data_IF_887830572866
#
_entry.id   IF_887830572866
#
_cell.length_a   1.000
_cell.length_b   1.000
_cell.length_c   1.000
_cell.angle_alpha   90.00
_cell.angle_beta   90.00
_cell.angle_gamma   90.00
#
_symmetry.space_group_name_H-M   'P 1'
#
loop_
_entity.id
_entity.type
_entity.pdbx_description
1 polymer ?
#
# COMPACT_ATOMS: atom_id res chain seq x y z
N UNK A 1 17.71 15.46 5.42
CA UNK A 1 18.44 14.14 5.20
C UNK A 1 19.08 13.52 6.19
N UNK A 2 18.94 12.75 7.15
CA UNK A 2 19.48 12.01 7.85
C UNK A 2 20.41 10.97 7.02
N UNK A 3 21.93 11.16 6.85
CA UNK A 3 22.71 9.68 5.88
C UNK A 3 22.39 9.14 6.31
N UNK A 4 21.43 8.33 5.55
CA UNK A 4 20.91 6.71 5.73
C UNK A 4 22.18 5.67 5.34
N UNK A 5 23.27 6.21 5.05
CA UNK A 5 24.40 5.38 4.45
C UNK A 5 25.04 4.49 5.46
N UNK A 6 24.54 4.66 6.86
CA UNK A 6 25.09 3.92 7.56
C UNK A 6 24.00 2.97 9.19
N UNK A 7 22.94 3.13 8.16
CA UNK A 7 21.81 1.86 8.92
C UNK A 7 22.29 1.28 8.44
N UNK A 8 22.62 -0.19 8.82
CA UNK A 8 22.43 -1.50 8.84
C UNK A 8 20.70 -1.74 8.20
N UNK A 9 20.82 -2.31 7.09
CA UNK A 9 18.95 -2.90 6.98
C UNK A 9 18.95 -4.07 7.53
N UNK A 10 17.39 -4.21 8.03
CA UNK A 10 17.23 -5.63 8.33
C UNK A 10 16.45 -6.25 7.03
N UNK A 11 16.84 -7.64 7.45
CA UNK A 11 16.17 -8.58 6.30
C UNK A 11 14.67 -8.66 6.67
N UNK A 12 13.99 -8.87 5.74
CA UNK A 12 12.57 -9.55 5.85
C UNK A 12 12.93 -10.63 6.02
N UNK A 13 11.62 -11.49 7.19
CA UNK A 13 11.44 -12.97 6.93
C UNK A 13 11.90 -13.73 5.24
N UNK A 14 11.30 -12.88 4.04
CA UNK A 14 11.43 -14.10 3.20
C UNK A 14 13.00 -13.75 2.52
N UNK A 15 13.73 -12.78 3.11
CA UNK A 15 14.90 -12.75 2.43
C UNK A 15 15.66 -13.75 2.19
N UNK A 16 15.62 -14.87 2.51
CA UNK A 16 16.71 -16.15 2.06
C UNK A 16 15.63 -16.41 0.71
N UNK A 17 15.17 -16.40 0.73
CA UNK A 17 14.17 -16.81 -0.62
C UNK A 17 14.34 -15.79 -1.87
N UNK A 18 13.90 -14.29 -1.10
CA UNK A 18 14.68 -13.42 -2.24
C UNK A 18 16.21 -13.03 -2.80
N UNK A 19 16.26 -13.15 -1.98
CA UNK A 19 17.95 -12.94 -2.29
C UNK A 19 18.10 -14.75 -3.42
N UNK A 20 17.80 -15.71 -3.23
CA UNK A 20 18.23 -16.42 -3.80
C UNK A 20 17.66 -16.52 -5.34
N UNK A 21 16.34 -16.21 -5.39
CA UNK A 21 15.70 -15.51 -6.51
C UNK A 21 16.15 -14.65 -7.12
N UNK A 22 16.87 -13.28 -6.95
CA UNK A 22 17.53 -12.49 -7.30
C UNK A 22 18.61 -12.56 -8.17
N UNK A 23 18.53 -12.53 -9.90
CA UNK A 23 19.71 -12.44 -10.15
C UNK A 23 20.56 -11.23 -10.49
N UNK A 24 19.83 -10.11 -10.09
CA UNK A 24 20.54 -8.97 -10.85
C UNK A 24 21.30 -8.02 -9.31
N UNK A 25 21.28 -8.68 -8.17
CA UNK A 25 21.52 -8.05 -7.09
C UNK A 25 21.70 -6.72 -7.15
N UNK A 26 20.11 -5.91 -7.41
CA UNK A 26 19.95 -5.20 -6.88
C UNK A 26 18.70 -4.82 -6.41
N UNK A 27 18.98 -3.84 -5.19
CA UNK A 27 18.39 -4.16 -3.90
C UNK A 27 18.00 -1.88 -3.19
N UNK A 28 16.90 -1.89 -2.68
CA UNK A 28 16.70 -1.02 -2.23
C UNK A 28 16.42 -0.91 -0.52
N UNK A 29 16.02 -0.05 0.29
CA UNK A 29 15.90 -0.17 1.45
C UNK A 29 14.68 0.55 1.35
N UNK A 30 13.07 0.11 2.26
CA UNK A 30 12.24 0.19 2.50
C UNK A 30 12.03 0.28 4.09
N UNK A 31 11.55 0.96 4.55
CA UNK A 31 10.99 1.25 6.20
C UNK A 31 12.20 0.42 6.73
N UNK A 32 13.71 0.42 6.51
CA UNK A 32 14.85 -0.10 6.81
C UNK A 32 15.26 -1.56 7.01
N UNK A 33 14.29 -2.40 5.53
CA UNK A 33 14.69 -3.15 5.62
C UNK A 33 15.07 -3.56 3.97
N UNK A 34 16.02 -4.10 3.31
CA UNK A 34 16.26 -4.08 2.17
C UNK A 34 15.29 -5.22 1.05
N UNK A 35 14.92 -4.79 0.14
CA UNK A 35 14.01 -5.86 -0.63
C UNK A 35 14.69 -5.59 -2.24
N UNK A 36 14.15 -6.43 -2.63
CA UNK A 36 14.98 -6.56 -4.84
C UNK A 36 14.30 -5.42 -5.24
N UNK A 37 14.63 -4.48 -5.93
CA UNK A 37 14.45 -4.25 -6.68
C UNK A 37 13.82 -4.47 -7.96
N UNK A 38 14.53 -5.61 -8.39
CA UNK A 38 14.56 -6.50 -9.85
C UNK A 38 14.98 -7.17 -9.38
N UNK A 39 13.99 -8.77 -10.06
CA UNK A 39 14.82 -10.51 -9.66
C UNK A 39 15.49 -10.60 -10.79
N UNK A 40 14.72 -10.55 -12.10
CA UNK A 40 15.57 -10.50 -13.55
C UNK A 40 15.40 -9.37 -14.32
N UNK A 41 14.76 -9.39 -14.94
CA UNK A 41 13.93 -7.87 -16.10
C UNK A 41 12.75 -7.78 -15.84
N UNK A 42 12.33 -6.40 -15.62
CA UNK A 42 11.30 -5.62 -15.22
C UNK A 42 10.26 -5.84 -16.55
N UNK A 43 10.42 -6.40 -17.54
CA UNK A 43 9.83 -6.83 -18.28
C UNK A 43 9.24 -8.02 -18.52
N UNK A 44 9.98 -9.03 -17.75
CA UNK A 44 9.30 -10.27 -17.57
C UNK A 44 8.72 -10.36 -16.12
N UNK A 45 8.98 -9.52 -15.66
CA UNK A 45 8.15 -9.38 -14.12
C UNK A 45 6.99 -8.42 -14.44
N UNK A 46 7.34 -7.51 -15.07
CA UNK A 46 5.37 -6.78 -15.33
C UNK A 46 4.70 -7.88 -16.48
N UNK A 47 4.83 -8.84 -17.34
CA UNK A 47 4.61 -9.65 -18.08
C UNK A 47 3.78 -10.56 -17.00
N UNK A 48 4.61 -11.17 -15.81
CA UNK A 48 4.01 -12.00 -15.28
C UNK A 48 2.95 -11.68 -14.65
N UNK A 49 2.97 -10.38 -13.81
CA UNK A 49 1.64 -9.75 -13.31
C UNK A 49 0.52 -9.20 -14.46
N UNK A 50 0.77 -9.43 -15.92
CA UNK A 50 -0.44 -9.03 -16.62
C UNK A 50 -0.54 -10.69 -17.79
N UNK A 51 -0.36 -11.49 -17.61
CA UNK A 51 -0.22 -12.71 -17.92
C UNK A 51 -0.17 -13.94 -17.23
N UNK A 52 -0.04 -14.07 -16.11
CA UNK A 52 0.52 -15.12 -14.41
C UNK A 52 0.11 -14.57 -13.31
N UNK A 53 1.29 -14.50 -12.58
CA UNK A 53 1.28 -14.96 -11.58
C UNK A 53 2.21 -14.05 -10.72
N UNK A 54 2.35 -12.91 -10.41
CA UNK A 54 3.58 -12.36 -9.71
C UNK A 54 3.18 -11.94 -7.91
N UNK A 55 4.97 -12.06 -7.62
CA UNK A 55 4.67 -12.16 -6.21
C UNK A 55 5.66 -11.57 -5.49
N UNK A 56 5.68 -10.48 -4.55
CA UNK A 56 6.26 -9.31 -4.20
C UNK A 56 6.31 -9.49 -2.84
N UNK A 57 7.34 -9.08 -2.08
CA UNK A 57 7.44 -9.27 -0.47
C UNK A 57 6.96 -7.74 0.02
N UNK A 58 5.65 -8.15 0.85
CA UNK A 58 5.15 -6.71 1.36
C UNK A 58 5.65 -6.33 2.74
N UNK A 59 6.24 -7.33 3.48
CA UNK A 59 6.58 -6.93 4.64
C UNK A 59 7.09 -5.83 5.27
N UNK A 60 7.65 -5.09 4.24
CA UNK A 60 8.20 -3.22 4.82
C UNK A 60 7.49 -2.73 5.17
N UNK A 61 6.00 -2.81 4.71
CA UNK A 61 4.69 -1.76 5.00
C UNK A 61 4.48 -1.74 6.25
N UNK A 62 4.48 -0.56 6.68
CA UNK A 62 4.04 0.01 7.95
C UNK A 62 2.78 -0.71 8.28
N UNK A 63 2.74 -1.44 9.24
CA UNK A 63 1.42 -2.17 10.17
C UNK A 63 1.22 -1.81 11.10
N UNK A 64 0.09 -1.29 11.75
CA UNK A 64 -0.36 -0.27 12.88
C UNK A 64 -1.18 -1.18 13.48
N UNK A 65 -1.35 -1.92 14.55
CA UNK A 65 -2.59 -2.47 14.93
C UNK A 65 -3.47 -1.50 15.88
N UNK A 66 -5.25 -1.01 16.11
CA UNK A 66 -5.13 -0.02 17.08
C UNK A 66 -6.58 -0.68 17.37
N UNK A 67 -6.03 -0.51 18.85
CA UNK A 67 -7.76 -1.52 19.35
C UNK A 67 -8.50 -0.82 20.25
N UNK A 68 -9.42 -0.55 20.87
CA UNK A 68 -9.67 -0.26 22.62
C UNK A 68 -11.09 0.33 21.75
N UNK A 69 -12.04 0.39 22.72
CA UNK A 69 -13.73 0.91 22.68
C UNK A 69 -13.37 2.24 21.99
N UNK A 70 -12.48 3.01 21.53
CA UNK A 70 -12.86 4.43 20.44
C UNK A 70 -11.91 4.13 19.22
N UNK A 71 -11.10 2.70 19.33
CA UNK A 71 -10.73 2.73 18.15
C UNK A 71 -11.65 2.75 16.33
N UNK A 72 -13.00 2.87 16.17
CA UNK A 72 -13.44 3.04 15.21
C UNK A 72 -13.74 4.42 14.82
N UNK A 73 -14.11 5.25 16.38
CA UNK A 73 -14.05 6.75 16.09
C UNK A 73 -12.60 7.27 15.76
N UNK A 74 -11.82 6.87 16.42
CA UNK A 74 -10.03 7.47 16.24
C UNK A 74 -9.87 7.15 14.51
N UNK A 75 -10.20 5.81 14.20
CA UNK A 75 -10.00 5.61 12.64
C UNK A 75 -10.82 6.17 11.86
N UNK A 76 -12.15 6.75 12.04
CA UNK A 76 -12.68 7.70 11.35
C UNK A 76 -12.52 9.10 11.18
N UNK A 77 -11.86 9.55 12.45
CA UNK A 77 -11.31 11.13 12.98
C UNK A 77 -10.39 11.06 12.07
N UNK A 78 -9.31 10.06 11.82
CA UNK A 78 -8.13 10.28 10.99
C UNK A 78 -8.36 10.59 9.49
N UNK A 79 -8.86 9.92 9.01
CA UNK A 79 -9.19 9.70 7.27
C UNK A 79 -10.56 10.65 6.71
N UNK A 80 -9.58 11.20 5.90
CA UNK A 80 -10.86 12.06 5.04
C UNK A 80 -12.31 11.16 4.73
N UNK A 81 -12.05 9.83 4.42
CA UNK A 81 -13.29 8.82 4.20
C UNK A 81 -14.30 8.72 5.44
N UNK A 82 -15.36 8.32 4.78
CA UNK A 82 -16.43 7.97 6.25
C UNK A 82 -16.51 6.58 6.26
N UNK A 83 -16.05 6.03 7.37
CA UNK A 83 -15.91 4.60 7.79
C UNK A 83 -17.05 4.21 8.45
N UNK A 84 -17.80 5.30 8.64
CA UNK A 84 -19.18 4.43 9.41
C UNK A 84 -19.51 3.16 9.14
N UNK A 85 -20.06 3.14 8.26
CA UNK A 85 -21.10 2.14 7.36
C UNK A 85 -19.62 0.55 7.24
N UNK A 86 -18.60 0.62 7.51
CA UNK A 86 -17.71 -0.01 7.28
C UNK A 86 -17.80 -1.77 7.47
N UNK A 87 -18.16 -2.74 7.39
CA UNK A 87 -18.88 -4.16 7.76
C UNK A 87 -17.52 -4.42 8.07
N UNK A 88 -17.15 -5.31 9.45
CA UNK A 88 -16.24 -6.48 9.45
C UNK A 88 -15.47 -7.34 8.76
N UNK A 89 -14.16 -7.37 8.56
CA UNK A 89 -13.84 -8.30 7.92
C UNK A 89 -13.26 -7.82 6.53
N UNK A 90 -13.55 -6.41 6.16
CA UNK A 90 -13.30 -5.62 4.83
C UNK A 90 -11.99 -4.87 4.83
N UNK A 91 -11.73 -4.12 4.36
CA UNK A 91 -10.67 -3.11 3.63
C UNK A 91 -11.09 -2.35 3.87
N UNK A 92 -10.67 -0.97 3.53
CA UNK A 92 -11.06 0.17 3.10
C UNK A 92 -9.34 1.08 2.43
N UNK A 93 -9.41 1.39 1.16
CA UNK A 93 -8.24 2.58 0.77
C UNK A 93 -8.54 3.74 1.17
N UNK A 94 -8.09 4.20 2.10
CA UNK A 94 -8.02 5.45 2.82
C UNK A 94 -6.87 6.41 2.43
N UNK A 95 -6.75 7.74 2.88
CA UNK A 95 -5.97 8.98 2.91
C UNK A 95 -6.26 9.89 3.74
N UNK A 96 -5.37 10.03 4.93
CA UNK A 96 -5.30 11.47 5.58
C UNK A 96 -4.42 12.58 5.17
N UNK A 97 -5.10 13.31 5.92
CA UNK A 97 -3.74 14.88 5.91
C UNK A 97 -3.72 15.26 7.68
N UNK A 98 -3.40 16.45 7.53
CA UNK A 98 -2.65 17.44 8.19
C UNK A 98 -3.61 18.01 8.24
N UNK A 99 -3.61 19.09 9.77
CA UNK A 99 -4.84 20.57 9.52
C UNK A 99 -5.35 20.68 8.87
N UNK A 100 -3.86 21.26 7.95
CA UNK A 100 -4.03 22.38 6.43
C UNK A 100 -4.60 21.38 5.55
N UNK A 101 -5.05 20.24 5.72
CA UNK A 101 -5.56 19.33 4.98
C UNK A 101 -4.84 19.48 3.25
N UNK A 102 -3.50 19.17 3.63
CA UNK A 102 -2.68 18.77 3.19
C UNK A 102 -1.95 16.93 3.56
N UNK A 103 -2.08 16.33 2.13
CA UNK A 103 -1.89 14.55 2.01
C UNK A 103 -0.32 14.44 3.11
N UNK A 104 -0.51 13.94 4.39
CA UNK A 104 0.51 12.79 4.92
C UNK A 104 0.76 11.73 4.18
N UNK A 105 -0.26 10.65 3.92
CA UNK A 105 0.27 9.52 3.25
C UNK A 105 -1.29 8.78 2.63
N UNK A 106 -1.48 7.83 2.18
CA UNK A 106 -2.41 6.95 1.80
C UNK A 106 -2.24 5.48 1.94
N UNK A 107 -3.06 4.66 2.07
CA UNK A 107 -2.90 3.62 2.50
C UNK A 107 -4.28 2.76 2.68
N UNK A 108 -4.24 1.23 3.39
CA UNK A 108 -5.37 0.36 3.42
C UNK A 108 -5.84 0.29 5.15
N UNK A 109 -6.64 0.30 5.83
CA UNK A 109 -7.30 0.46 6.85
C UNK A 109 -8.41 -1.07 7.10
N UNK A 110 -8.07 -2.20 7.51
CA UNK A 110 -8.25 -3.33 8.04
C UNK A 110 -9.31 -3.29 9.31
N UNK A 111 -11.22 -3.65 8.92
CA UNK A 111 -11.22 -3.34 10.02
C UNK A 111 -11.99 -5.07 10.49
N UNK A 112 -11.59 -5.22 11.65
CA UNK A 112 -11.72 -7.15 12.42
C UNK A 112 -13.16 -7.08 13.10
N UNK A 113 -13.43 -6.04 13.79
CA UNK A 113 -14.36 -5.53 14.55
C UNK A 113 -14.22 -4.14 14.79
N UNK A 114 -15.46 -3.31 15.49
CA UNK A 114 -15.52 -2.10 16.37
C UNK A 114 -14.46 -1.49 16.67
N UNK A 115 -13.56 -2.93 17.40
CA UNK A 115 -12.61 -2.59 18.41
C UNK A 115 -11.55 -2.73 18.33
N UNK A 116 -11.07 -3.16 16.82
CA UNK A 116 -10.18 -3.78 16.39
C UNK A 116 -9.37 -3.44 14.94
N UNK A 117 -8.95 -2.88 14.43
CA UNK A 117 -8.45 -2.14 13.22
C UNK A 117 -6.91 -2.79 12.81
N UNK A 118 -6.44 -2.39 11.54
CA UNK A 118 -4.92 -2.68 11.45
C UNK A 118 -4.76 -1.45 9.88
N UNK A 119 -4.06 -0.26 10.25
CA UNK A 119 -3.66 0.32 9.30
C UNK A 119 -2.51 0.01 8.13
N UNK A 120 -2.40 0.04 7.33
CA UNK A 120 -1.14 -0.18 6.56
C UNK A 120 -1.03 1.12 5.46
N UNK A 121 0.27 1.33 5.45
CA UNK A 121 0.96 2.50 4.81
C UNK A 121 2.27 2.15 4.31
N UNK A 122 2.54 2.97 3.25
CA UNK A 122 3.95 2.65 2.66
C UNK A 122 4.75 3.39 3.77
N UNK A 123 4.71 4.58 3.94
CA UNK A 123 5.91 5.50 5.36
C UNK A 123 5.45 5.20 6.69
N UNK A 124 6.20 4.94 7.94
CA UNK A 124 6.17 5.15 8.69
C UNK A 124 5.58 5.87 9.36
N UNK A 125 4.37 6.13 10.24
CA UNK A 125 3.46 7.26 10.46
C UNK A 125 3.30 7.10 12.48
N UNK A 126 3.84 6.06 13.27
CA UNK A 126 4.00 5.80 14.28
C UNK A 126 3.73 7.42 15.46
N UNK A 127 4.22 7.97 15.29
CA UNK A 127 4.75 9.03 16.06
C UNK A 127 3.24 9.71 15.87
N UNK A 128 3.41 9.89 14.47
CA UNK A 128 1.84 11.15 13.96
C UNK A 128 0.60 10.55 14.54
N UNK A 129 0.38 9.03 14.47
CA UNK A 129 -0.87 8.15 15.19
C UNK A 129 -0.82 8.25 16.64
N UNK A 130 0.42 8.38 17.29
CA UNK A 130 0.47 8.59 18.67
C UNK A 130 0.08 10.08 18.98
N UNK A 131 0.31 10.93 18.44
CA UNK A 131 0.39 12.19 18.54
C UNK A 131 -1.19 12.49 18.14
N UNK A 132 -2.17 11.77 17.54
CA UNK A 132 -3.49 11.97 17.13
C UNK A 132 -4.23 11.27 17.96
N UNK A 133 -3.88 10.21 18.58
CA UNK A 133 -4.40 9.67 19.65
C UNK A 133 -4.38 9.87 21.24
N UNK A 134 -4.28 11.27 21.49
CA UNK A 134 -4.26 12.19 22.63
C UNK A 134 -6.14 12.27 22.86
N UNK A 135 -6.48 11.46 23.62
CA UNK A 135 -8.01 11.62 24.23
C UNK A 135 -8.99 10.40 24.41
N UNK A 136 -8.37 9.61 23.28
CA UNK A 136 -9.17 8.28 22.82
C UNK A 136 -8.95 7.30 23.79
N UNK A 137 -9.59 6.34 24.38
CA UNK A 137 -9.44 4.78 24.84
C UNK A 137 -8.79 3.96 23.64
N UNK A 138 -7.67 4.23 23.13
CA UNK A 138 -7.16 3.21 22.37
C UNK A 138 -5.63 2.44 22.95
N UNK A 139 -5.07 1.39 22.29
CA UNK A 139 -3.63 1.41 21.94
C UNK A 139 -3.16 1.11 20.48
N UNK A 140 -2.23 1.82 20.70
CA UNK A 140 -1.61 1.35 19.12
C UNK A 140 -0.17 0.38 19.31
N UNK A 141 -0.36 -0.50 18.31
CA UNK A 141 0.88 -1.10 18.43
C UNK A 141 2.03 -0.79 16.72
N UNK A 142 2.89 -1.27 16.74
CA UNK A 142 3.60 -0.97 15.33
C UNK A 142 3.92 -2.75 14.92
N UNK A 143 3.05 -3.20 14.62
CA UNK A 143 3.38 -4.83 14.31
C UNK A 143 4.05 -5.41 12.92
N UNK A 144 4.56 -4.30 12.29
CA UNK A 144 5.71 -4.09 11.22
C UNK A 144 6.72 -5.50 11.29
N UNK A 145 7.14 -5.78 12.26
CA UNK A 145 8.19 -6.39 12.60
C UNK A 145 7.70 -7.96 12.60
N UNK A 146 6.18 -7.93 12.77
CA UNK A 146 5.54 -9.10 13.57
C UNK A 146 4.63 -9.67 12.53
N UNK A 147 4.18 -9.34 11.40
CA UNK A 147 3.53 -9.51 10.30
C UNK A 147 3.94 -10.05 8.83
N UNK A 148 4.27 -11.10 8.10
CA UNK A 148 5.48 -11.03 7.23
C UNK A 148 4.19 -10.94 6.02
N UNK A 149 4.07 -10.24 4.66
CA UNK A 149 3.23 -10.21 3.67
C UNK A 149 3.62 -9.94 2.51
N UNK A 150 3.03 -10.83 1.86
CA UNK A 150 3.11 -11.29 -0.08
C UNK A 150 2.37 -10.71 -0.76
N UNK A 151 2.25 -9.67 -1.96
CA UNK A 151 1.41 -9.56 -2.69
C UNK A 151 1.27 -10.55 -3.52
N UNK A 152 0.10 -11.29 -4.01
CA UNK A 152 0.20 -12.13 -5.25
C UNK A 152 -0.95 -11.61 -6.22
N UNK A 153 -0.18 -10.89 -7.30
CA UNK A 153 -1.25 -9.93 -8.19
C UNK A 153 -1.09 -10.98 -9.90
N UNK A 154 -1.92 -10.59 -10.48
CA UNK A 154 -1.91 -11.38 -12.08
C UNK A 154 -3.50 -12.29 -11.95
N UNK A 155 -4.01 -11.80 -13.33
CA UNK A 155 -4.92 -12.93 -13.99
C UNK A 155 -4.97 -14.48 -13.34
N UNK A 156 -4.01 -15.19 -13.41
CA UNK A 156 -3.48 -16.11 -12.08
C UNK A 156 -3.81 -16.61 -10.91
N UNK A 157 -3.70 -15.23 -10.19
CA UNK A 157 -3.44 -15.25 -8.81
C UNK A 157 -4.54 -16.18 -7.64
N UNK A 158 -5.69 -16.18 -8.54
CA UNK A 158 -6.89 -16.51 -7.57
C UNK A 158 -6.28 -18.21 -7.71
N UNK A 159 -5.94 -18.66 -9.22
CA UNK A 159 -6.05 -20.46 -9.18
C UNK A 159 -4.43 -20.57 -8.36
N UNK A 160 -3.85 -19.85 -8.55
CA UNK A 160 -2.14 -19.83 -7.33
C UNK A 160 -2.77 -20.02 -6.01
N UNK A 161 -3.40 -19.07 -5.81
CA UNK A 161 -3.72 -19.42 -4.36
C UNK A 161 -4.92 -20.72 -4.20
N UNK A 162 -6.18 -21.04 -4.88
CA UNK A 162 -6.45 -21.97 -4.46
C UNK A 162 -6.11 -23.67 -4.20
N UNK A 163 -4.62 -23.28 -5.34
CA UNK A 163 -3.66 -24.42 -5.33
C UNK A 163 -3.08 -24.65 -3.76
N UNK A 164 -2.67 -23.51 -3.07
CA UNK A 164 -1.79 -23.30 -2.01
C UNK A 164 -2.91 -24.36 -0.75
N UNK A 165 -4.15 -23.69 -1.26
CA UNK A 165 -4.95 -24.36 -0.19
C UNK A 165 -6.28 -22.81 0.42
N UNK A 166 -6.11 -22.06 -0.34
CA UNK A 166 -7.47 -20.84 0.30
C UNK A 166 -8.23 -21.33 -0.78
N UNK A 167 -9.08 -22.18 -0.40
CA UNK A 167 -10.43 -22.61 -0.95
C UNK A 167 -11.46 -21.82 -0.99
N UNK A 168 -12.76 -21.83 -1.69
CA UNK A 168 -13.49 -20.77 -2.06
C UNK A 168 -13.09 -19.21 -2.26
N UNK A 169 -11.72 -19.01 -2.32
CA UNK A 169 -11.21 -17.28 -2.68
C UNK A 169 -12.39 -16.74 -3.93
N UNK A 170 -12.66 -17.44 -4.72
CA UNK A 170 -13.39 -16.94 -5.80
C UNK A 170 -14.82 -15.74 -5.35
N UNK A 171 -15.02 -16.73 -4.39
CA UNK A 171 -16.39 -15.50 -3.34
C UNK A 171 -15.64 -14.35 -2.75
N UNK A 172 -14.52 -14.26 -2.63
CA UNK A 172 -14.04 -13.17 -1.84
C UNK A 172 -14.35 -11.78 -2.41
N UNK A 173 -14.77 -11.05 -2.36
CA UNK A 173 -15.24 -9.18 -3.15
C UNK A 173 -14.01 -8.66 -3.21
N UNK A 174 -13.81 -7.68 -4.19
CA UNK A 174 -12.60 -6.30 -4.16
C UNK A 174 -12.91 -5.81 -2.60
N UNK A 175 -11.79 -5.56 -1.80
CA UNK A 175 -11.62 -4.82 -0.77
C UNK A 175 -12.28 -5.86 0.68
N UNK A 176 -12.81 -7.00 0.44
CA UNK A 176 -12.87 -8.42 1.57
C UNK A 176 -11.90 -8.94 2.21
N UNK A 177 -11.63 -9.41 3.36
CA UNK A 177 -10.52 -10.47 3.52
C UNK A 177 -11.14 -11.88 4.47
N UNK A 178 -10.39 -12.84 4.24
CA UNK A 178 -10.57 -14.04 5.18
C UNK A 178 -9.71 -14.72 5.63
N UNK A 179 -9.59 -15.23 7.19
CA UNK A 179 -8.91 -15.78 7.24
C UNK A 179 -9.00 -17.51 7.08
N UNK A 180 -7.84 -18.15 6.14
CA UNK A 180 -7.06 -19.57 6.04
C UNK A 180 -6.48 -20.11 7.48
N UNK A 181 -6.79 -21.56 7.52
CA UNK A 181 -5.44 -22.51 7.85
C UNK A 181 -5.17 -23.29 6.96
N UNK A 182 -4.26 -22.91 6.15
CA UNK A 182 -3.15 -23.67 5.42
C UNK A 182 -1.83 -24.17 6.30
N UNK A 183 -1.71 -25.76 6.09
CA UNK A 183 -0.29 -26.53 5.99
C UNK A 183 -0.43 -26.32 7.77
N UNK A 184 -1.03 -25.97 8.15
CA UNK A 184 -1.35 -25.88 9.98
C UNK A 184 -1.45 -24.45 10.48
N UNK A 185 -0.96 -23.40 9.98
CA UNK A 185 -0.76 -21.91 10.28
C UNK A 185 -2.21 -20.89 9.66
N UNK A 186 -2.08 -20.10 10.19
CA UNK A 186 -2.99 -19.19 10.19
C UNK A 186 -2.23 -17.90 8.77
N UNK A 187 -3.27 -17.81 8.06
CA UNK A 187 -3.27 -16.91 7.03
C UNK A 187 -4.31 -15.87 6.59
N UNK A 188 -3.80 -14.72 7.26
CA UNK A 188 -5.36 -13.73 6.52
C UNK A 188 -5.26 -13.42 4.81
N UNK A 189 -6.28 -13.73 3.95
CA UNK A 189 -6.19 -12.74 2.90
C UNK A 189 -6.62 -12.51 2.50
N UNK A 190 -6.65 -11.09 2.02
CA UNK A 190 -7.32 -9.77 1.53
C UNK A 190 -7.62 -9.55 -0.05
N UNK A 191 -8.63 -9.60 -0.71
CA UNK A 191 -8.65 -8.95 -2.25
C UNK A 191 -8.17 -7.82 -2.44
N UNK A 192 -6.94 -7.23 -2.10
CA UNK A 192 -6.80 -5.86 -2.30
C UNK A 192 -4.99 -5.90 -3.33
N UNK A 193 -4.81 -5.36 -3.91
CA UNK A 193 -3.52 -5.08 -4.64
C UNK A 193 -3.69 -3.63 -5.47
N UNK A 194 -2.00 -3.88 -5.79
CA UNK A 194 -1.81 -1.85 -6.34
C UNK A 194 -1.26 -2.38 -7.86
N UNK A 195 -1.27 -3.23 -8.37
CA UNK A 195 -1.21 -3.08 -10.14
C UNK A 195 -2.06 -2.99 -10.87
N UNK A 196 -3.42 -2.79 -10.31
CA UNK A 196 -4.57 -2.42 -11.27
C UNK A 196 -5.40 -3.78 -11.93
N UNK A 197 -4.48 -4.82 -11.62
CA UNK A 197 -4.86 -6.40 -12.32
C UNK A 197 -5.50 -7.13 -10.79
N UNK A 198 -6.31 -8.63 -11.27
CA UNK A 198 -6.99 -9.20 -9.68
C UNK A 198 -5.37 -9.43 -9.06
N UNK A 199 -5.78 -9.55 -8.01
CA UNK A 199 -4.84 -10.04 -6.91
C UNK A 199 -5.16 -9.76 -5.29
N UNK A 200 -4.25 -10.86 -4.57
CA UNK A 200 -4.23 -10.57 -2.99
C UNK A 200 -3.25 -10.95 -2.19
N UNK A 201 -3.15 -10.12 -1.06
CA UNK A 201 -2.36 -10.32 -0.24
C UNK A 201 -2.02 -11.19 0.79
N UNK A 202 -1.19 -11.68 1.43
CA UNK A 202 -1.15 -12.95 1.99
C UNK A 202 -0.71 -11.69 3.75
N UNK A 203 -1.21 -12.71 4.43
CA UNK A 203 -0.21 -12.13 5.73
C UNK A 203 -0.15 -12.96 6.85
N UNK A 204 0.96 -13.49 7.38
CA UNK A 204 1.15 -14.26 8.30
C UNK A 204 2.10 -13.85 9.49
N UNK A 205 2.25 -14.74 10.44
CA UNK A 205 3.66 -15.00 11.55
C UNK A 205 5.01 -15.33 10.16
N UNK A 206 5.68 -14.27 11.10
CA UNK A 206 7.12 -14.21 9.90
C UNK A 206 8.02 -15.78 10.29
N UNK A 207 7.35 -16.45 10.91
CA UNK A 207 7.51 -17.99 11.18
C UNK A 207 7.58 -18.53 10.05
N UNK A 208 6.67 -18.39 9.26
CA UNK A 208 5.95 -18.91 8.44
C UNK A 208 6.28 -18.50 6.87
N UNK A 209 6.85 -17.27 6.98
CA UNK A 209 7.57 -16.66 5.61
C UNK A 209 8.16 -17.63 4.86
N UNK A 210 9.28 -18.93 4.82
CA UNK A 210 10.03 -19.09 4.06
C UNK A 210 8.93 -20.31 3.34
N UNK A 211 8.16 -21.05 4.49
CA UNK A 211 6.96 -22.02 4.13
C UNK A 211 6.51 -21.73 3.16
N UNK A 212 5.51 -20.55 3.39
CA UNK A 212 4.56 -19.58 2.27
C UNK A 212 4.91 -19.34 1.60
N UNK A 213 6.26 -18.59 0.89
CA UNK A 213 6.97 -18.15 -0.30
C UNK A 213 6.99 -19.96 -0.87
N UNK A 214 8.00 -20.69 -0.36
CA UNK A 214 7.91 -22.31 -1.28
C UNK A 214 7.07 -22.71 -2.04
N UNK A 215 5.53 -23.13 -0.72
CA UNK A 215 4.32 -23.17 -1.04
C UNK A 215 3.58 -22.31 -2.38
N UNK A 216 3.75 -21.16 -2.03
CA UNK A 216 3.06 -20.22 -3.07
C UNK A 216 3.59 -20.53 -4.75
N UNK A 217 5.16 -20.46 -4.66
CA UNK A 217 5.75 -20.54 -5.62
C UNK A 217 5.60 -22.13 -6.59
N UNK A 218 5.31 -23.12 -5.63
CA UNK A 218 5.32 -24.44 -5.88
C UNK A 218 3.69 -24.55 -6.37
N UNK A 219 2.98 -23.33 -6.08
CA UNK A 219 1.36 -23.82 -6.59
C UNK A 219 0.99 -22.94 -7.45
N UNK A 220 1.77 -21.95 -7.81
CA UNK A 220 2.35 -21.37 -9.31
C UNK A 220 2.52 -22.10 -10.28
N UNK A 221 3.61 -22.97 -10.22
CA UNK A 221 4.67 -23.31 -11.09
C UNK A 221 4.20 -23.66 -12.64
N UNK A 222 3.05 -23.69 -12.62
CA UNK A 222 2.19 -24.09 -14.00
C UNK A 222 1.32 -22.64 -14.58
N UNK A 223 1.24 -22.12 -13.56
CA UNK A 223 1.20 -20.36 -13.66
C UNK A 223 1.69 -19.75 -13.79
N UNK A 224 2.83 -19.81 -14.36
CA UNK A 224 3.60 -18.55 -15.05
C UNK A 224 4.11 -17.61 -13.83
N UNK A 225 4.09 -18.17 -12.61
CA UNK A 225 4.88 -17.28 -11.35
C UNK A 225 5.80 -16.87 -11.75
N UNK A 226 5.95 -15.33 -11.16
CA UNK A 226 7.28 -15.05 -10.83
C UNK A 226 7.65 -13.97 -9.51
N UNK A 227 8.66 -14.02 -9.07
CA UNK A 227 8.96 -12.88 -8.10
C UNK A 227 8.75 -11.46 -8.87
N UNK A 228 8.28 -10.63 -7.90
CA UNK A 228 7.68 -9.15 -8.57
C UNK A 228 8.83 -7.84 -8.18
N UNK A 229 9.79 -7.33 -8.39
CA UNK A 229 10.09 -6.19 -8.06
C UNK A 229 10.10 -4.88 -8.14
N UNK A 230 10.51 -3.56 -7.34
CA UNK A 230 10.24 -2.43 -7.27
C UNK A 230 9.70 -1.53 -8.34
N UNK A 231 10.74 -1.80 -9.70
CA UNK A 231 10.37 -1.36 -10.87
C UNK A 231 9.11 -1.91 -11.60
N UNK A 232 8.99 -3.19 -12.14
CA UNK A 232 7.46 -3.95 -12.49
C UNK A 232 6.65 -3.36 -11.21
N UNK A 233 5.96 -3.40 -10.62
CA UNK A 233 5.34 -2.51 -9.50
C UNK A 233 4.71 -1.46 -10.15
N UNK A 234 6.14 -0.05 -10.21
CA UNK A 234 6.39 1.09 -10.79
C UNK A 234 5.20 1.06 -12.24
N UNK A 235 5.85 0.22 -12.85
CA UNK A 235 5.01 0.31 -14.18
C UNK A 235 3.44 -0.21 -14.15
N UNK A 236 3.23 -1.03 -13.29
CA UNK A 236 1.81 -2.04 -13.36
C UNK A 236 0.98 -0.81 -12.16
N UNK A 237 1.44 0.09 -11.21
CA UNK A 237 0.48 1.07 -10.60
C UNK A 237 0.50 1.89 -11.19
N UNK A 238 1.41 3.02 -12.22
CA UNK A 238 1.26 4.20 -12.98
C UNK A 238 0.13 3.53 -14.19
N UNK A 239 0.02 2.38 -14.98
CA UNK A 239 -0.77 2.00 -15.85
C UNK A 239 -1.96 1.82 -15.19
N UNK A 240 -2.45 1.58 -14.11
CA UNK A 240 -3.38 1.86 -12.91
C UNK A 240 -3.92 3.13 -12.37
N UNK A 241 -3.22 4.32 -13.03
CA UNK A 241 -3.43 5.30 -12.17
C UNK A 241 -3.14 5.56 -10.40
N UNK A 242 -2.63 4.30 -10.55
CA UNK A 242 -2.32 3.74 -8.65
C UNK A 242 -0.47 5.08 -8.47
N UNK A 243 -1.34 6.18 -6.98
CA UNK A 243 -0.36 7.21 -7.11
C UNK A 243 0.33 6.76 -5.42
N UNK A 244 1.76 7.14 -5.65
CA UNK A 244 2.91 6.73 -4.57
C UNK A 244 3.36 8.20 -3.61
N UNK A 245 3.12 8.12 -2.04
CA UNK A 245 3.50 9.24 -1.69
C UNK A 245 5.16 8.88 -1.82
N UNK A 246 5.78 10.07 -1.88
CA UNK A 246 7.19 10.11 -1.95
C UNK A 246 7.44 10.43 -3.27
N UNK A 247 6.87 9.74 -4.16
CA UNK A 247 7.44 9.75 -5.53
C UNK A 247 6.42 10.38 -6.66
N UNK A 248 5.00 10.29 -6.56
CA UNK A 248 4.10 11.00 -7.19
C UNK A 248 3.76 12.40 -6.69
N UNK A 249 3.88 12.44 -5.53
CA UNK A 249 3.68 14.11 -4.44
C UNK A 249 4.50 13.50 -2.87
N UNK A 250 5.40 14.95 -2.81
CA UNK A 250 5.80 15.15 -1.49
C UNK A 250 4.58 14.95 -0.14
N UNK A 251 4.89 13.95 0.89
CA UNK A 251 4.04 14.10 2.02
C UNK A 251 4.32 15.20 2.72
N UNK A 252 3.18 15.72 3.11
CA UNK A 252 3.23 16.97 3.78
C UNK A 252 4.06 17.10 4.99
N UNK A 253 4.53 15.40 5.93
CA UNK A 253 5.42 15.56 6.86
C UNK A 253 6.65 16.48 6.50
N UNK A 254 6.92 15.81 5.49
CA UNK A 254 8.55 16.18 4.87
C UNK A 254 8.64 16.87 3.79
N UNK A 255 7.79 17.65 3.63
CA UNK A 255 7.90 18.76 2.44
C UNK A 255 8.35 20.17 3.43
N UNK A 256 9.67 20.97 3.19
CA UNK A 256 10.11 21.85 4.03
C UNK A 256 9.77 23.07 3.20
N UNK A 257 8.91 23.03 2.28
CA UNK A 257 8.17 24.05 1.81
C UNK A 257 6.79 23.90 1.25
N UNK A 258 6.14 25.08 1.69
CA UNK A 258 4.24 24.57 1.99
C UNK A 258 3.79 24.45 0.59
N UNK A 259 4.48 25.03 -0.42
CA UNK A 259 4.28 25.26 -2.03
C UNK A 259 4.54 23.65 -2.74
N UNK A 260 5.42 22.60 -1.83
CA UNK A 260 5.67 21.70 -2.18
C UNK A 260 4.13 20.56 -1.54
N UNK A 261 3.58 20.73 -0.72
CA UNK A 261 2.54 19.88 -0.14
C UNK A 261 0.82 20.04 -0.65
N UNK A 262 0.48 19.10 -0.88
CA UNK A 262 -0.43 18.78 -1.90
C UNK A 262 -2.05 18.43 -1.12
N UNK A 263 -3.12 18.95 -1.68
CA UNK A 263 -4.30 18.35 -1.34
C UNK A 263 -4.73 17.37 -1.78
N UNK A 264 -5.92 16.23 -1.09
CA UNK A 264 -6.37 15.29 -2.17
C UNK A 264 -7.38 15.88 -3.50
N UNK A 265 -7.63 17.13 -3.72
CA UNK A 265 -7.86 17.29 -4.54
C UNK A 265 -6.94 17.53 -6.19
N UNK A 266 -6.01 18.03 -5.31
CA UNK A 266 -4.60 18.35 -6.25
C UNK A 266 -3.97 17.01 -7.05
N UNK A 267 -3.91 15.77 -6.05
CA UNK A 267 -3.44 14.32 -6.54
C UNK A 267 -4.69 13.27 -7.15
N UNK A 268 -6.08 14.24 -7.40
CA UNK A 268 -6.94 13.35 -8.19
C UNK A 268 -7.83 12.64 -7.19
N UNK A 269 -7.48 12.24 -5.23
CA UNK A 269 -8.16 11.58 -4.70
C UNK A 269 -9.36 12.15 -3.85
N UNK A 270 -9.70 13.21 -4.63
CA UNK A 270 -10.91 14.13 -4.21
C UNK A 270 -12.18 13.62 -3.47
N UNK A 271 -12.22 12.06 -4.35
CA UNK A 271 -13.16 11.31 -4.26
C UNK A 271 -13.08 10.35 -2.92
N UNK A 272 -12.37 10.90 -1.99
CA UNK A 272 -12.25 10.26 -0.79
C UNK A 272 -12.44 11.16 0.62
N UNK A 273 -12.54 12.28 -0.18
CA UNK A 273 -13.17 13.53 0.65
C UNK A 273 -14.30 13.50 1.05
N UNK A 274 -15.21 13.00 2.01
CA UNK A 274 -16.45 13.10 2.46
C UNK A 274 -16.36 14.05 3.67
N UNK A 275 -16.82 15.01 2.84
CA UNK A 275 -16.86 16.55 3.38
C UNK A 275 -18.08 16.30 4.05
N UNK A 276 -19.69 15.23 3.79
CA UNK A 276 -20.53 15.46 4.53
C UNK A 276 -20.58 14.61 5.44
N UNK A 277 -19.49 13.56 6.01
CA UNK A 277 -19.81 12.54 7.16
C UNK A 277 -19.92 13.67 8.74
N UNK A 278 -20.66 12.68 9.49
CA UNK A 278 -21.35 12.97 10.30
C UNK A 278 -19.96 13.74 11.45
N UNK A 279 -18.91 12.91 11.35
CA UNK A 279 -17.95 13.24 12.18
C UNK A 279 -16.78 14.34 11.86
N UNK A 280 -16.24 14.91 12.84
CA UNK A 280 -15.04 15.60 12.13
C UNK A 280 -13.80 14.59 11.60
N UNK A 281 -13.21 15.24 11.19
CA UNK A 281 -11.71 14.51 10.58
C UNK A 281 -10.58 15.33 10.41
N UNK A 282 -9.17 15.52 10.49
CA UNK A 282 -8.19 15.93 10.59
C UNK A 282 -7.94 16.43 8.63
N UNK A 283 -7.80 17.64 9.40
CA UNK A 283 -7.88 18.88 8.04
C UNK A 283 -9.32 18.65 7.42
N UNK A 284 -10.16 18.43 7.82
CA UNK A 284 -12.07 18.77 7.27
C UNK A 284 -12.55 20.32 6.82
N UNK A 285 -11.96 20.98 8.01
CA UNK A 285 -12.16 22.50 7.55
C UNK A 285 -11.04 23.67 6.50
N UNK A 286 -10.15 22.88 6.31
CA UNK A 286 -9.67 23.07 5.25
C UNK A 286 -9.69 22.53 4.13
N UNK A 287 -10.20 21.17 3.77
CA UNK A 287 -10.65 20.74 2.33
C UNK A 287 -11.89 21.14 1.95
N UNK A 288 -12.77 21.87 3.25
CA UNK A 288 -14.55 22.46 3.00
C UNK A 288 -13.37 23.88 2.29
N UNK A 289 -12.90 24.39 2.71
CA UNK A 289 -12.34 25.73 2.39
C UNK A 289 -11.87 25.51 1.04
N UNK A 290 -11.16 25.17 0.93
CA UNK A 290 -10.81 24.41 -0.58
C UNK A 290 -11.96 24.15 -1.89
N UNK A 291 -12.36 23.21 -1.41
CA UNK A 291 -13.48 23.07 -2.08
C UNK A 291 -14.61 24.33 -2.37
N UNK A 292 -14.60 24.82 -1.40
CA UNK A 292 -16.19 25.85 -1.70
C UNK A 292 -15.57 27.06 -2.14
N UNK A 293 -14.40 27.42 -1.86
CA UNK A 293 -13.86 28.37 -2.78
C UNK A 293 -13.06 28.61 -4.82
N UNK A 294 -12.65 27.17 -4.50
CA UNK A 294 -11.85 26.55 -5.67
C UNK A 294 -10.72 27.17 -5.76
N UNK A 295 -9.81 26.89 -4.68
CA UNK A 295 -8.69 26.97 -4.09
C UNK A 295 -7.78 26.16 -4.84
N UNK A 296 -8.00 25.11 -5.08
CA UNK A 296 -7.19 24.10 -5.62
C UNK A 296 -7.26 24.73 -7.62
N UNK A 297 -5.26 24.75 -7.15
CA UNK A 297 -4.78 25.62 -7.88
C UNK A 297 -4.06 24.48 -9.03
N UNK A 298 -3.46 22.97 -8.87
CA UNK A 298 -3.00 22.40 -9.44
C UNK A 298 -3.52 20.51 -9.49
N UNK A 299 -2.76 20.17 -10.70
CA UNK A 299 -4.05 18.86 -10.69
C UNK A 299 -2.55 17.97 -10.86
N UNK A 300 -2.52 17.06 -10.73
CA UNK A 300 -1.48 15.27 -10.85
C UNK A 300 -2.52 15.26 -12.58
N UNK A 301 -1.67 14.79 -13.11
CA UNK A 301 -1.85 13.98 -14.76
C UNK A 301 -0.63 12.92 -15.15
N UNK A 302 -1.18 12.17 -15.77
CA UNK A 302 -0.67 11.51 -16.44
C UNK A 302 -0.40 11.84 -17.93
N UNK A 303 0.82 11.19 -18.32
CA UNK A 303 1.38 11.83 -19.69
C UNK A 303 1.59 10.66 -20.54
N UNK A 304 0.92 10.68 -21.85
CA UNK A 304 1.38 9.48 -22.22
C UNK A 304 2.17 10.42 -24.00
N UNK A 305 3.28 9.17 -23.75
CA UNK A 305 4.37 9.89 -24.18
C UNK A 305 4.78 8.83 -25.29
N UNK A 306 4.49 9.38 -26.71
CA UNK A 306 5.17 9.26 -28.22
C UNK A 306 6.47 8.28 -27.98
N UNK A 307 6.90 7.02 -28.59
CA UNK A 307 8.36 7.09 -28.83
C UNK A 307 8.78 5.89 -28.02
N UNK A 308 10.21 5.41 -28.28
CA UNK A 308 10.55 4.15 -27.49
C UNK A 308 12.02 4.76 -26.63
N UNK A 309 12.45 5.87 -26.36
CA UNK A 309 12.89 6.54 -25.37
C UNK A 309 12.16 6.80 -24.13
N UNK A 310 13.28 6.20 -23.16
CA UNK A 310 12.68 6.79 -21.49
C UNK A 310 12.60 8.73 -21.18
N UNK A 311 11.77 9.12 -20.85
CA UNK A 311 11.31 10.47 -20.92
C UNK A 311 11.73 11.02 -19.52
N UNK A 312 12.59 10.75 -18.36
CA UNK A 312 12.73 10.36 -16.94
C UNK A 312 13.51 11.70 -17.63
N UNK A 313 13.88 13.00 -16.45
CA UNK A 313 14.04 14.13 -16.56
C UNK A 313 14.53 14.69 -17.66
N UNK A 314 13.33 14.17 -18.98
CA UNK A 314 13.11 15.31 -20.21
C UNK A 314 12.09 17.07 -19.52
N UNK A 315 12.72 17.82 -20.34
CA UNK A 315 11.56 18.97 -19.93
C UNK A 315 10.67 18.62 -20.63
N UNK A 316 9.20 19.61 -20.45
CA UNK A 316 8.20 19.49 -20.74
C UNK A 316 7.98 21.25 -21.40
N UNK A 317 7.47 21.38 -22.60
CA UNK A 317 7.47 22.13 -23.23
C UNK A 317 5.98 22.44 -24.11
N UNK A 318 5.77 24.10 -23.50
CA UNK A 318 3.94 24.42 -24.22
C UNK A 318 4.15 24.99 -25.24
N UNK A 319 3.93 24.52 -26.47
CA UNK A 319 4.03 25.29 -27.60
C UNK A 319 3.41 26.50 -27.52
N UNK A 320 2.74 27.05 -26.79
CA UNK A 320 1.96 28.24 -27.02
C UNK A 320 2.66 29.40 -26.12
N UNK A 321 3.52 29.47 -25.83
CA UNK A 321 4.75 30.26 -25.26
C UNK A 321 6.08 30.29 -26.26
#
# INVERSE_FOLDING_TARGET
MKDNRFVALKKTPFHSRTSLASRTNKWYGWNGYTVPTEYSTTELEYTAARNGTSVMDLTPMGKYEITGTDAHHFVDYLVTRDLSEMEDNTVAYIIWCNEDGKVIDDGTIFKFSSEKFMLCCAVKILNWLNDSAEGFDISIKDTTDTIAALSIQGPTSCSTLKNYGAHDLETLKPFEMKEFKIDGYDVLVSRTGFTGDLGYELWTDPDNAETMWDKVFESGSLLKIRPFGMHALEMTRIEAGFIQTNTDFMAAEEALRPVRMRSPYEIGMGWLVHLNKKNYFVGKRALKNEKENNLTERCLVGLDIDGDKPAHGSVIYNEKK
#
